data_IF_580207556347
#
_entry.id   IF_580207556347
#
_cell.length_a   1.000
_cell.length_b   1.000
_cell.length_c   1.000
_cell.angle_alpha   90.00
_cell.angle_beta   90.00
_cell.angle_gamma   90.00
#
_symmetry.space_group_name_H-M   'P 1'
#
loop_
_entity.id
_entity.type
_entity.pdbx_description
1 polymer ?
#
# COMPACT_ATOMS: atom_id res chain seq x y z
N UNK A 1 9.23 17.24 -2.04
CA UNK A 1 10.11 15.37 -2.08
C UNK A 1 9.02 14.36 -1.99
N UNK A 2 9.16 13.50 -2.66
CA UNK A 2 8.28 11.89 -2.48
C UNK A 2 8.82 11.17 -1.50
N UNK A 3 7.79 10.67 -0.55
CA UNK A 3 8.62 9.36 0.45
C UNK A 3 8.61 7.93 0.14
N UNK A 4 10.20 7.76 0.16
CA UNK A 4 10.37 6.61 -0.45
C UNK A 4 9.81 5.25 0.35
N UNK A 5 9.34 5.85 1.50
CA UNK A 5 8.85 4.68 2.12
C UNK A 5 7.51 3.89 2.10
N UNK A 6 7.20 4.62 1.44
CA UNK A 6 5.92 4.72 0.57
C UNK A 6 5.98 3.07 -0.76
N UNK A 7 6.74 3.18 -0.90
CA UNK A 7 7.50 1.70 -2.33
C UNK A 7 6.88 0.35 -1.28
N UNK A 8 5.61 -0.06 -1.86
CA UNK A 8 5.41 -1.02 -1.58
C UNK A 8 6.66 -2.37 -1.96
N UNK A 9 7.18 -3.53 -1.40
CA UNK A 9 7.58 -4.56 -2.01
C UNK A 9 7.51 -5.01 -3.05
N UNK A 10 6.10 -5.61 -3.11
CA UNK A 10 5.12 -5.81 -4.07
C UNK A 10 4.70 -4.70 -5.12
N UNK A 11 5.11 -3.59 -5.33
CA UNK A 11 5.08 -2.49 -6.60
C UNK A 11 3.37 -1.86 -5.80
N UNK A 12 3.11 -2.29 -4.72
CA UNK A 12 1.86 -1.51 -3.89
C UNK A 12 2.54 0.15 -3.84
N UNK A 13 1.54 0.82 -3.93
CA UNK A 13 1.69 2.19 -3.72
C UNK A 13 1.52 2.38 -1.72
N UNK A 14 2.38 2.20 -0.77
CA UNK A 14 1.83 2.16 0.51
C UNK A 14 0.83 3.70 0.87
N UNK A 15 0.92 4.85 0.21
CA UNK A 15 0.65 5.74 0.33
C UNK A 15 -0.88 5.91 0.30
N UNK A 16 -1.46 5.00 -0.72
CA UNK A 16 -2.62 4.81 -1.08
C UNK A 16 -3.59 3.20 -0.29
N UNK A 17 -2.72 2.72 0.51
CA UNK A 17 -3.73 2.10 1.95
C UNK A 17 -4.07 2.38 2.23
N UNK A 18 -5.24 1.60 2.84
CA UNK A 18 -6.47 1.88 4.28
C UNK A 18 -5.60 2.20 5.30
N UNK A 19 -4.80 1.03 5.74
CA UNK A 19 -4.26 1.19 6.96
C UNK A 19 -2.98 2.10 6.96
N UNK A 20 -2.49 2.63 6.10
CA UNK A 20 -1.46 3.27 6.13
C UNK A 20 -2.49 5.00 6.31
N UNK A 21 -3.00 5.31 5.70
CA UNK A 21 -4.32 6.41 5.49
C UNK A 21 -5.07 6.23 6.92
N UNK A 22 -5.06 5.01 7.45
CA UNK A 22 -6.23 5.32 8.69
C UNK A 22 -5.27 5.64 10.31
N UNK A 23 -3.77 5.45 9.66
CA UNK A 23 -3.32 5.53 10.98
C UNK A 23 -2.65 6.97 10.31
N UNK A 24 -2.34 7.90 9.34
CA UNK A 24 -1.93 8.89 9.32
C UNK A 24 -2.52 9.96 9.18
N UNK A 25 -4.27 9.72 9.12
CA UNK A 25 -5.20 10.60 8.67
C UNK A 25 -6.56 10.75 9.37
N UNK A 26 -6.75 9.52 9.77
CA UNK A 26 -8.01 9.19 10.46
C UNK A 26 -8.94 8.49 11.38
N UNK A 27 -8.91 8.71 12.51
CA UNK A 27 -8.46 8.31 13.95
C UNK A 27 -10.00 6.98 13.70
N UNK A 28 -11.33 7.58 13.41
CA UNK A 28 -12.46 7.32 12.89
C UNK A 28 -12.31 5.91 11.94
N UNK A 29 -11.09 6.42 10.83
CA UNK A 29 -10.89 5.39 9.96
C UNK A 29 -10.14 3.93 10.54
N UNK A 30 -9.51 4.54 11.54
CA UNK A 30 -8.64 3.75 12.75
C UNK A 30 -9.30 2.75 13.50
N UNK A 31 -9.96 3.10 13.57
CA UNK A 31 -11.32 2.68 14.69
C UNK A 31 -12.36 1.30 14.01
N UNK A 32 -12.64 2.14 12.83
CA UNK A 32 -13.24 1.45 12.04
C UNK A 32 -12.61 -0.30 11.40
N UNK A 33 -11.18 0.00 11.34
CA UNK A 33 -10.53 -1.04 10.79
C UNK A 33 -10.14 -1.53 12.38
N UNK A 34 -9.83 -1.24 12.99
CA UNK A 34 -9.70 -1.67 14.22
C UNK A 34 -11.33 -3.06 14.57
N UNK A 35 -12.11 -2.23 14.77
CA UNK A 35 -13.64 -3.25 15.13
C UNK A 35 -13.60 -4.12 14.07
N UNK A 36 -13.16 -3.83 12.46
CA UNK A 36 -13.10 -4.97 11.92
C UNK A 36 -11.97 -6.29 11.92
N UNK A 37 -11.12 -6.24 12.58
CA UNK A 37 -9.93 -7.42 12.97
C UNK A 37 -9.95 -7.51 13.86
N UNK A 38 -10.90 -7.30 15.16
CA UNK A 38 -10.98 -7.25 16.18
C UNK A 38 -9.31 -7.19 17.07
N UNK A 39 -9.30 -5.75 16.97
CA UNK A 39 -7.78 -5.02 17.09
C UNK A 39 -7.81 -3.90 18.16
N UNK A 40 -7.04 -3.20 18.85
CA UNK A 40 -7.27 -1.94 19.21
C UNK A 40 -6.95 -1.31 18.41
N UNK A 41 -7.15 0.48 18.33
CA UNK A 41 -6.70 1.30 17.35
C UNK A 41 -5.38 1.56 17.28
N UNK A 42 -4.52 1.43 18.24
CA UNK A 42 -3.61 1.49 18.07
C UNK A 42 -2.33 0.64 17.46
N UNK A 43 -2.91 -0.66 17.53
CA UNK A 43 -2.58 -1.84 16.46
C UNK A 43 -2.85 -1.94 14.88
N UNK A 44 -3.65 -0.91 14.94
CA UNK A 44 -4.03 -0.68 13.33
C UNK A 44 -2.74 1.12 12.90
N UNK A 45 -1.58 0.22 12.48
CA UNK A 45 -0.17 1.07 12.38
C UNK A 45 0.66 0.53 11.02
N UNK A 46 0.90 1.34 9.96
CA UNK A 46 2.11 1.07 9.51
C UNK A 46 2.24 2.26 8.44
N UNK A 47 4.12 2.41 8.24
CA UNK A 47 4.60 3.48 7.48
C UNK A 47 5.65 3.66 6.41
N UNK A 48 4.63 2.45 5.76
CA UNK A 48 4.68 1.91 4.41
C UNK A 48 6.02 0.40 4.39
N UNK A 49 6.37 -0.12 3.52
CA UNK A 49 7.05 -1.00 3.55
C UNK A 49 8.57 -0.96 3.41
N UNK A 50 8.99 -0.04 3.31
CA UNK A 50 10.13 0.62 3.32
C UNK A 50 10.72 1.22 4.40
N UNK A 51 10.11 1.72 5.62
CA UNK A 51 10.51 2.10 6.92
C UNK A 51 9.98 1.08 8.01
N UNK A 52 9.62 -0.56 7.36
CA UNK A 52 9.79 -1.51 8.50
C UNK A 52 10.86 -1.45 9.50
N UNK A 53 10.85 -1.63 10.66
CA UNK A 53 12.20 -1.67 11.62
C UNK A 53 11.37 -2.53 12.83
N UNK A 54 11.96 -2.90 13.78
CA UNK A 54 11.46 -3.00 14.56
C UNK A 54 9.79 -2.74 15.52
N UNK A 55 9.69 -1.36 15.51
CA UNK A 55 8.74 -0.69 15.76
C UNK A 55 7.74 -1.11 14.78
N UNK A 56 7.61 -1.21 13.93
CA UNK A 56 6.65 -1.22 12.77
C UNK A 56 6.32 -2.40 12.99
N UNK A 57 4.84 -2.08 13.28
CA UNK A 57 4.56 -3.42 13.40
C UNK A 57 3.06 -3.87 13.28
N UNK A 58 2.15 -4.60 12.60
CA UNK A 58 1.02 -5.03 12.53
C UNK A 58 0.72 -6.09 12.82
N UNK A 59 -0.28 -6.38 13.67
CA UNK A 59 -1.13 -7.85 14.22
C UNK A 59 -2.31 -8.99 13.36
N UNK A 60 -2.44 -7.50 12.04
CA UNK A 60 -3.18 -7.62 10.64
C UNK A 60 -1.88 -8.19 9.90
N UNK A 61 -2.83 -8.49 8.63
CA UNK A 61 -1.99 -8.85 7.71
C UNK A 61 -1.05 -7.40 6.70
N UNK A 62 -0.92 -7.10 7.52
CA UNK A 62 0.46 -6.00 7.00
C UNK A 62 1.14 -5.73 7.76
N UNK A 63 2.19 -5.30 7.64
CA UNK A 63 3.29 -4.33 8.18
C UNK A 63 4.09 -5.83 8.13
N UNK A 64 4.94 -5.89 9.10
CA UNK A 64 5.36 -7.23 9.16
C UNK A 64 4.73 -8.60 9.12
N UNK A 65 3.40 -8.61 9.55
CA UNK A 65 3.07 -9.58 9.05
C UNK A 65 2.49 -9.75 7.68
N UNK A 66 2.60 -8.86 6.97
CA UNK A 66 2.47 -9.10 4.98
C UNK A 66 3.07 -10.78 4.74
N UNK A 67 2.57 -10.95 4.41
CA UNK A 67 3.25 -12.26 3.57
C UNK A 67 4.06 -12.35 2.58
N UNK A 68 3.99 -11.39 1.70
CA UNK A 68 5.02 -10.75 1.34
C UNK A 68 6.19 -10.35 1.43
N UNK A 69 6.29 -9.32 2.60
CA UNK A 69 7.57 -8.72 3.50
C UNK A 69 7.99 -9.99 4.15
N UNK A 70 7.19 -11.14 4.41
CA UNK A 70 7.78 -12.34 5.95
C UNK A 70 8.92 -12.91 4.03
N UNK A 71 8.19 -13.14 2.97
CA UNK A 71 8.57 -13.92 1.81
C UNK A 71 9.76 -13.09 1.36
N UNK A 72 9.94 -11.64 1.17
CA UNK A 72 10.92 -11.25 0.44
C UNK A 72 12.32 -11.62 1.79
N UNK A 73 11.86 -11.46 3.06
CA UNK A 73 13.23 -11.42 4.06
C UNK A 73 13.41 -12.63 4.35
N UNK A 74 12.89 -13.74 4.42
CA UNK A 74 13.28 -14.98 4.45
C UNK A 74 14.14 -15.30 2.87
N UNK A 75 14.58 -14.41 2.17
CA UNK A 75 14.98 -14.71 0.99
C UNK A 75 16.25 -13.39 0.65
N UNK A 76 16.12 -12.66 1.68
CA UNK A 76 17.06 -11.58 1.51
C UNK A 76 16.74 -10.87 0.74
N UNK A 77 15.30 -10.80 0.27
CA UNK A 77 14.83 -9.82 -0.91
C UNK A 77 14.59 -8.82 -0.58
N UNK A 78 14.56 -7.49 -1.26
CA UNK A 78 13.61 -6.14 -1.13
C UNK A 78 12.43 -6.26 -2.19
N UNK A 79 12.64 -6.17 -3.28
CA UNK A 79 11.17 -6.25 -3.94
C UNK A 79 11.22 -7.36 -4.59
N UNK A 80 9.63 -7.93 -5.03
CA UNK A 80 9.13 -9.00 -5.51
C UNK A 80 10.09 -9.68 -6.71
N UNK A 81 10.36 -8.65 -7.30
CA UNK A 81 11.22 -8.59 -9.11
C UNK A 81 12.18 -9.28 -8.99
N UNK A 82 13.17 -9.13 -7.78
CA UNK A 82 14.29 -9.59 -7.27
C UNK A 82 14.15 -11.28 -7.47
N UNK A 83 12.95 -11.81 -7.30
CA UNK A 83 12.95 -13.01 -6.78
C UNK A 83 13.19 -13.80 -8.41
N UNK A 84 14.04 -15.11 -8.41
CA UNK A 84 14.11 -15.71 -9.56
C UNK A 84 12.76 -16.50 -9.91
N UNK A 85 11.79 -16.66 -9.06
CA UNK A 85 10.34 -17.41 -9.29
C UNK A 85 8.99 -16.26 -9.96
N UNK A 86 9.81 -15.18 -9.64
CA UNK A 86 8.77 -13.76 -10.00
C UNK A 86 7.75 -13.92 -10.92
N UNK A 87 8.01 -14.38 -12.25
CA UNK A 87 7.46 -14.52 -13.08
C UNK A 87 6.05 -15.73 -12.75
N UNK A 88 6.45 -16.54 -12.51
CA UNK A 88 5.33 -17.97 -11.79
C UNK A 88 5.30 -17.96 -10.50
N UNK A 89 5.31 -16.63 -9.63
CA UNK A 89 4.57 -16.89 -8.53
C UNK A 89 3.37 -16.92 -8.09
N UNK A 90 2.82 -17.79 -8.10
CA UNK A 90 1.10 -17.69 -7.18
C UNK A 90 0.73 -16.94 -6.29
N UNK A 91 1.43 -16.44 -5.18
CA UNK A 91 1.12 -15.89 -4.17
C UNK A 91 1.49 -14.14 -5.21
N UNK A 92 1.70 -13.56 -6.10
CA UNK A 92 2.01 -12.81 -6.48
C UNK A 92 0.93 -12.47 -7.08
N UNK A 93 1.04 -13.78 -8.40
CA UNK A 93 -0.33 -13.32 -9.16
C UNK A 93 -1.52 -13.23 -8.42
N UNK A 94 -1.94 -14.08 -7.55
CA UNK A 94 -3.09 -13.71 -6.32
C UNK A 94 -2.97 -12.48 -6.27
N UNK A 95 -2.20 -11.67 -5.30
CA UNK A 95 -2.15 -10.36 -5.47
C UNK A 95 -2.26 -9.54 -6.50
N UNK A 96 -1.56 -9.27 -7.51
CA UNK A 96 -1.71 -8.47 -8.60
C UNK A 96 -3.34 -8.60 -8.88
N UNK A 97 -3.94 -9.78 -9.30
CA UNK A 97 -5.67 -9.74 -9.68
C UNK A 97 -5.91 -9.07 -8.43
N UNK A 98 -5.57 -9.31 -7.26
CA UNK A 98 -6.77 -8.37 -6.37
C UNK A 98 -6.91 -6.69 -6.84
N UNK A 99 -5.09 -6.54 -6.98
CA UNK A 99 -4.69 -5.16 -7.05
C UNK A 99 -5.52 -4.48 -7.99
N UNK A 100 -5.54 -5.51 -9.65
CA UNK A 100 -6.27 -4.77 -10.84
C UNK A 100 -7.36 -4.71 -10.27
N UNK A 101 -8.20 -5.31 -10.01
CA UNK A 101 -9.72 -4.81 -9.67
C UNK A 101 -9.82 -3.59 -9.11
N UNK A 102 -8.84 -3.00 -8.08
CA UNK A 102 -9.09 -1.50 -7.93
C UNK A 102 -8.24 -0.83 -8.70
N UNK A 103 -7.78 -0.91 -10.12
CA UNK A 103 -7.09 -0.40 -11.08
C UNK A 103 -5.82 -0.17 -11.16
N UNK A 104 -4.77 -1.25 -9.87
CA UNK A 104 -3.46 -1.14 -9.45
C UNK A 104 -2.80 -2.09 -10.18
N UNK A 105 -2.16 -1.97 -11.39
CA UNK A 105 -1.00 -2.92 -11.58
C UNK A 105 0.59 -3.10 -11.39
N UNK A 106 0.67 -3.89 -10.42
CA UNK A 106 1.74 -4.41 -9.56
C UNK A 106 2.79 -4.79 -10.26
N UNK A 107 3.10 -5.16 -11.33
CA UNK A 107 3.90 -5.66 -12.85
C UNK A 107 4.24 -4.61 -13.18
N UNK A 108 3.50 -3.74 -13.50
CA UNK A 108 4.00 -2.32 -13.81
C UNK A 108 4.50 -1.12 -13.13
N UNK A 109 4.20 -1.26 -11.92
CA UNK A 109 4.98 -0.67 -10.77
C UNK A 109 6.02 -0.99 -10.67
N UNK A 110 6.03 -2.48 -10.39
CA UNK A 110 7.37 -2.92 -10.23
C UNK A 110 8.59 -3.26 -11.40
N UNK A 111 8.14 -2.85 -12.78
CA UNK A 111 9.07 -2.38 -14.05
C UNK A 111 9.67 -1.26 -13.70
N UNK A 112 8.92 -0.42 -13.59
CA UNK A 112 9.22 1.54 -13.35
C UNK A 112 10.17 1.20 -12.23
N UNK A 113 9.86 0.95 -11.31
CA UNK A 113 10.77 0.63 -9.37
C UNK A 113 11.67 -0.21 -9.78
N UNK A 114 11.87 -1.44 -11.12
CA UNK A 114 13.35 -1.69 -11.49
C UNK A 114 14.29 -0.87 -12.64
N UNK A 115 13.48 -0.22 -13.10
CA UNK A 115 14.08 0.79 -13.86
C UNK A 115 14.60 2.07 -13.33
N UNK A 116 14.53 2.03 -12.02
CA UNK A 116 14.82 3.55 -11.19
C UNK A 116 14.00 4.44 -11.43
N UNK A 117 13.16 4.67 -11.67
CA UNK A 117 12.11 5.47 -12.15
C UNK A 117 11.45 5.55 -11.07
N UNK A 118 11.82 5.49 -9.61
CA UNK A 118 10.66 5.29 -8.03
C UNK A 118 10.56 6.62 -8.10
N UNK A 119 11.12 7.91 -8.13
CA UNK A 119 10.38 9.16 -7.68
C UNK A 119 9.18 9.35 -8.76
N UNK A 120 9.63 9.31 -9.93
CA UNK A 120 8.65 9.68 -11.53
C UNK A 120 6.77 8.63 -10.61
N UNK A 121 7.19 7.53 -10.81
CA UNK A 121 6.10 6.91 -10.31
C UNK A 121 5.91 6.87 -8.98
N UNK A 122 6.31 7.58 -7.82
CA UNK A 122 6.20 8.37 -6.53
C UNK A 122 4.80 9.37 -6.98
N UNK A 123 5.26 9.91 -7.72
CA UNK A 123 4.19 11.51 -8.09
C UNK A 123 3.33 11.39 -8.81
N UNK A 124 3.53 9.99 -9.83
CA UNK A 124 2.28 9.31 -10.30
C UNK A 124 0.80 9.20 -9.40
N UNK A 125 1.34 8.23 -8.38
CA UNK A 125 0.76 7.37 -7.60
C UNK A 125 0.26 8.45 -6.63
N UNK A 126 0.75 9.21 -5.77
CA UNK A 126 0.59 10.63 -5.17
C UNK A 126 -0.98 11.47 -5.94
N UNK A 127 -0.29 11.55 -7.07
CA UNK A 127 -1.40 12.33 -7.67
C UNK A 127 -2.71 11.53 -7.91
N UNK A 128 -2.45 10.29 -7.92
CA UNK A 128 -3.66 9.03 -8.40
C UNK A 128 -4.66 8.83 -7.43
N UNK A 129 -4.28 9.10 -6.45
CA UNK A 129 -4.66 9.12 -5.33
C UNK A 129 -4.97 10.17 -4.35
N UNK A 130 -5.28 11.18 -4.80
CA UNK A 130 -5.31 12.47 -4.40
C UNK A 130 -7.17 12.93 -4.83
N UNK A 131 -7.32 13.30 -3.73
CA UNK A 131 -9.07 13.29 -3.53
C UNK A 131 -9.30 14.91 -4.91
N UNK A 132 -10.28 14.94 -5.93
CA UNK A 132 -9.86 15.97 -6.60
C UNK A 132 -11.16 17.03 -6.43
N UNK A 133 -11.49 16.68 -4.98
CA UNK A 133 -12.53 17.90 -4.55
C UNK A 133 -10.95 18.85 -3.35
N UNK A 134 -10.64 17.94 -2.44
CA UNK A 134 -10.03 19.10 -1.25
C UNK A 134 -8.42 18.30 -1.32
N UNK A 135 -8.20 18.37 -3.10
CA UNK A 135 -6.44 17.69 -2.96
C UNK A 135 -6.02 16.82 -1.71
N UNK A 136 -6.48 16.39 -1.04
CA UNK A 136 -5.98 15.48 0.35
C UNK A 136 -6.07 14.39 -0.51
N UNK A 137 -4.72 13.53 0.27
CA UNK A 137 -4.38 12.08 -0.23
C UNK A 137 -5.75 10.87 0.13
N UNK A 138 -5.88 10.11 -0.99
CA UNK A 138 -6.93 8.80 -0.27
C UNK A 138 -6.35 7.76 -0.18
N UNK A 139 -7.38 6.63 -0.08
CA UNK A 139 -7.39 4.98 -0.22
C UNK A 139 -8.05 4.46 -1.42
N UNK A 140 -6.98 3.56 -2.00
CA UNK A 140 -8.04 2.73 -3.25
C UNK A 140 -8.96 2.26 -2.53
N UNK A 141 -9.68 2.01 -1.56
CA UNK A 141 -10.92 1.32 -1.53
C UNK A 141 -11.85 2.02 -1.27
N UNK A 142 -11.29 3.32 -0.46
CA UNK A 142 -12.33 4.52 -0.20
C UNK A 142 -13.71 4.56 -1.19
N UNK A 143 -14.76 4.82 -1.18
CA UNK A 143 -15.67 4.77 -2.51
C UNK A 143 -15.94 6.70 -1.74
N UNK A 144 -15.78 7.13 -1.17
CA UNK A 144 -16.26 8.30 -0.40
C UNK A 144 -14.45 8.63 0.48
N UNK A 145 -14.31 10.64 0.33
CA UNK A 145 -13.04 10.65 0.49
C UNK A 145 -12.98 10.90 2.33
N UNK A 146 -12.33 10.22 2.69
CA UNK A 146 -12.66 10.45 4.17
C UNK A 146 -12.28 12.10 4.66
N UNK A 147 -11.54 12.68 4.41
CA UNK A 147 -11.58 13.98 4.47
C UNK A 147 -12.38 15.09 4.00
N UNK A 148 -13.44 14.83 3.08
CA UNK A 148 -14.00 15.69 2.53
C UNK A 148 -15.78 15.37 2.12
N UNK A 149 -15.79 14.03 2.25
CA UNK A 149 -16.82 13.42 1.98
C UNK A 149 -17.60 12.94 0.87
N UNK A 150 -16.66 13.56 -0.32
CA UNK A 150 -17.05 13.19 -1.92
C UNK A 150 -16.72 12.28 -2.37
N UNK A 151 -17.55 11.55 -3.37
CA UNK A 151 -17.61 10.56 -4.02
C UNK A 151 -16.52 10.20 -4.83
N UNK A 152 -15.60 9.49 -4.73
CA UNK A 152 -14.37 9.41 -5.45
C UNK A 152 -14.75 8.52 -6.46
N UNK A 153 -14.45 9.68 -7.60
CA UNK A 153 -14.23 9.14 -9.03
C UNK A 153 -12.71 7.99 -9.39
N UNK A 154 -13.01 7.03 -9.42
CA UNK A 154 -11.49 6.02 -9.91
C UNK A 154 -12.08 5.45 -11.33
N UNK A 155 -10.93 6.08 -12.23
CA UNK A 155 -10.56 5.37 -13.27
C UNK A 155 -10.27 3.88 -13.41
N UNK A 156 -10.93 3.13 -13.20
CA UNK A 156 -11.03 1.76 -13.45
C UNK A 156 -10.17 1.36 -15.18
#
# INVERSE_FOLDING_TARGET
MVNKNLVGRCGLYCGGCRIYRAYKDSESLRQSIAKRYKLTPEEVRCEGCQALNEQSWGKGGWGKNCKTVKCLNAKGLNFCYECENYETCERFEKWASICAKIGVNLRENLAMIKAGRVEEWLRQEEKRWTCQNCNQPTSFDLKKCHWCGTKLKRNR
#
